data_IF_412549182626
#
_entry.id   IF_412549182626
#
_cell.length_a   1.000
_cell.length_b   1.000
_cell.length_c   1.000
_cell.angle_alpha   90.00
_cell.angle_beta   90.00
_cell.angle_gamma   90.00
#
_symmetry.space_group_name_H-M   'P 1'
#
loop_
_entity.id
_entity.type
_entity.pdbx_description
1 polymer ?
#
# COMPACT_ATOMS: atom_id res chain seq x y z
N UNK A 1 -21.20 7.92 15.77
CA UNK A 1 -20.71 6.80 16.33
C UNK A 1 -20.20 6.30 15.39
N UNK A 2 -18.89 5.92 15.48
CA UNK A 2 -17.82 5.07 13.98
C UNK A 2 -17.93 3.96 14.79
N UNK A 3 -18.75 3.16 13.49
CA UNK A 3 -18.77 1.74 13.73
C UNK A 3 -17.26 1.10 12.89
N UNK A 4 -16.37 1.14 14.30
CA UNK A 4 -15.32 0.41 13.96
C UNK A 4 -15.55 -1.19 13.50
N UNK A 5 -15.45 -1.69 12.04
CA UNK A 5 -15.38 -2.78 11.60
C UNK A 5 -14.66 -3.64 12.25
N UNK A 6 -15.59 -4.36 13.10
CA UNK A 6 -14.84 -5.32 14.05
C UNK A 6 -13.84 -6.08 12.98
N UNK A 7 -12.53 -6.12 13.16
CA UNK A 7 -11.52 -6.59 12.28
C UNK A 7 -11.71 -8.52 12.20
N UNK A 8 -12.68 -8.56 11.52
CA UNK A 8 -12.69 -10.51 11.18
C UNK A 8 -11.14 -11.10 11.30
N UNK A 9 -10.64 -11.46 12.38
CA UNK A 9 -9.41 -12.31 12.46
C UNK A 9 -9.31 -13.16 11.65
N UNK A 10 -9.50 -12.72 10.29
CA UNK A 10 -9.14 -14.24 9.30
C UNK A 10 -8.01 -14.80 9.47
N UNK A 11 -7.45 -15.81 10.27
CA UNK A 11 -6.03 -15.93 10.79
C UNK A 11 -5.46 -16.64 9.35
N UNK A 12 -4.39 -16.13 8.81
CA UNK A 12 -3.93 -15.32 7.66
C UNK A 12 -3.27 -17.49 7.11
N UNK A 13 -3.28 -17.63 6.37
CA UNK A 13 -2.10 -18.37 5.46
C UNK A 13 -0.80 -18.33 5.96
N UNK A 14 -0.55 -17.23 5.73
CA UNK A 14 0.96 -16.37 6.03
C UNK A 14 0.29 -15.33 6.89
N UNK A 15 1.56 -14.96 7.57
CA UNK A 15 1.47 -13.48 7.87
C UNK A 15 1.21 -12.06 6.97
N UNK A 16 1.09 -12.41 5.62
CA UNK A 16 0.89 -11.55 4.36
C UNK A 16 -0.24 -12.05 3.98
N UNK A 17 -1.02 -12.51 4.49
CA UNK A 17 -2.08 -12.73 3.02
C UNK A 17 -2.94 -11.85 3.78
N UNK A 18 -3.91 -11.34 2.69
CA UNK A 18 -5.34 -10.75 3.20
C UNK A 18 -6.44 -11.43 2.31
N UNK A 19 -7.73 -10.82 2.94
CA UNK A 19 -8.79 -11.38 1.73
C UNK A 19 -9.47 -10.60 0.50
N UNK A 20 -10.32 -10.82 -0.14
CA UNK A 20 -10.43 -9.23 -1.08
C UNK A 20 -11.42 -8.31 -0.52
N UNK A 21 -11.79 -9.06 1.00
CA UNK A 21 -12.65 -7.87 1.75
C UNK A 21 -11.98 -7.23 2.23
N UNK A 22 -10.70 -7.41 2.36
CA UNK A 22 -9.92 -6.19 3.78
C UNK A 22 -8.80 -5.68 2.52
N UNK A 23 -8.78 -6.20 1.25
CA UNK A 23 -8.59 -5.51 0.16
C UNK A 23 -9.05 -4.53 -0.85
N UNK A 24 -9.79 -4.63 -1.17
CA UNK A 24 -11.06 -3.55 -1.00
C UNK A 24 -11.51 -2.56 -0.58
N UNK A 25 -11.28 -2.75 0.97
CA UNK A 25 -12.10 -1.85 1.87
C UNK A 25 -10.91 -0.91 1.97
N UNK A 26 -9.56 -1.45 2.10
CA UNK A 26 -8.44 -0.68 2.40
C UNK A 26 -8.41 0.03 1.02
N UNK A 27 -8.59 -0.15 -0.05
CA UNK A 27 -8.49 0.95 -1.43
C UNK A 27 -9.76 1.51 -1.83
N UNK A 28 -10.66 0.96 -1.78
CA UNK A 28 -12.03 1.33 -1.78
C UNK A 28 -13.17 2.48 -0.97
N UNK A 29 -13.12 1.35 0.50
CA UNK A 29 -13.88 1.83 1.51
C UNK A 29 -14.98 0.54 1.47
N UNK A 30 -15.97 0.82 2.60
CA UNK A 30 -16.55 -0.42 3.00
C UNK A 30 -17.64 0.31 2.04
N UNK A 31 -18.00 0.72 1.52
CA UNK A 31 -19.53 1.30 0.36
C UNK A 31 -18.57 1.19 -1.03
N UNK A 32 -17.64 0.37 -1.45
CA UNK A 32 -17.57 -0.51 -2.34
C UNK A 32 -17.47 -1.89 -2.22
N UNK A 33 -17.11 -2.08 -1.06
CA UNK A 33 -17.11 -3.70 -0.88
C UNK A 33 -19.05 -4.08 -0.57
N UNK A 34 -19.66 -3.33 -0.04
CA UNK A 34 -21.28 -3.50 0.19
C UNK A 34 -21.53 -3.54 -1.34
N UNK A 35 -21.53 -2.55 -2.27
CA UNK A 35 -22.07 -2.83 -3.78
C UNK A 35 -20.79 -4.04 -4.42
N UNK A 36 -19.65 -4.43 -4.18
CA UNK A 36 -19.34 -6.06 -4.81
C UNK A 36 -20.60 -6.78 -4.29
N UNK A 37 -21.01 -6.91 -3.09
CA UNK A 37 -21.58 -7.51 -2.50
C UNK A 37 -22.98 -7.67 -2.89
N UNK A 38 -23.43 -6.51 -3.12
CA UNK A 38 -25.46 -6.66 -4.27
C UNK A 38 -24.57 -6.97 -5.43
N UNK A 39 -23.95 -6.65 -6.09
CA UNK A 39 -23.88 -6.98 -7.76
C UNK A 39 -23.92 -8.24 -7.50
N UNK A 40 -22.80 -9.10 -6.83
CA UNK A 40 -22.72 -10.67 -6.52
C UNK A 40 -23.77 -11.41 -6.27
N UNK A 41 -24.92 -10.77 -6.20
CA UNK A 41 -25.83 -11.49 -5.16
C UNK A 41 -27.38 -11.26 -6.41
N UNK A 42 -27.07 -10.37 -7.37
CA UNK A 42 -28.11 -10.16 -8.30
C UNK A 42 -27.20 -10.72 -9.36
N UNK A 43 -25.94 -11.97 -9.42
CA UNK A 43 -25.20 -12.09 -10.83
C UNK A 43 -24.71 -11.61 -11.54
N UNK A 44 -24.41 -10.12 -11.21
CA UNK A 44 -23.65 -8.85 -12.46
C UNK A 44 -22.09 -9.04 -12.00
N UNK A 45 -21.24 -9.73 -12.26
CA UNK A 45 -20.08 -9.91 -12.04
C UNK A 45 -19.84 -11.03 -13.16
N UNK A 46 -18.45 -11.32 -12.79
CA UNK A 46 -17.81 -12.17 -14.19
C UNK A 46 -16.38 -11.31 -14.71
N UNK A 47 -16.14 -11.16 -15.96
CA UNK A 47 -15.19 -10.93 -16.49
C UNK A 47 -14.65 -8.91 -15.90
N UNK A 48 -15.83 -8.61 -15.62
CA UNK A 48 -14.94 -7.37 -15.29
C UNK A 48 -14.93 -7.13 -13.50
N UNK A 49 -15.73 -7.75 -12.92
CA UNK A 49 -15.12 -8.02 -11.56
C UNK A 49 -13.83 -8.84 -11.18
N UNK A 50 -13.65 -9.72 -11.99
CA UNK A 50 -12.12 -10.34 -11.84
C UNK A 50 -10.77 -9.54 -12.27
N UNK A 51 -11.77 -8.59 -13.84
CA UNK A 51 -10.44 -7.45 -14.01
C UNK A 51 -10.00 -6.59 -12.64
N UNK A 52 -11.73 -6.33 -12.09
CA UNK A 52 -11.23 -5.22 -10.78
C UNK A 52 -10.18 -5.73 -9.84
N UNK A 53 -10.58 -6.81 -9.09
CA UNK A 53 -9.86 -7.34 -8.59
C UNK A 53 -8.37 -7.73 -8.76
N UNK A 54 -8.01 -7.90 -10.03
CA UNK A 54 -6.83 -8.14 -10.77
C UNK A 54 -6.00 -6.32 -10.16
N UNK A 55 -6.73 -5.76 -10.80
CA UNK A 55 -5.92 -4.34 -10.92
C UNK A 55 -5.72 -3.94 -8.90
N UNK A 56 -6.98 -4.90 -8.29
CA UNK A 56 -6.46 -3.78 -6.80
C UNK A 56 -5.90 -4.98 -6.33
N UNK A 57 -5.37 -6.18 -6.33
CA UNK A 57 -4.40 -7.32 -5.89
C UNK A 57 -3.30 -7.32 -6.41
N UNK A 58 -2.99 -6.22 -7.99
CA UNK A 58 -1.61 -5.75 -8.59
C UNK A 58 -1.30 -4.56 -7.28
N UNK A 59 -1.97 -3.26 -7.39
CA UNK A 59 -1.82 -2.44 -6.02
C UNK A 59 -1.13 -3.09 -5.22
N UNK A 60 -1.97 -4.25 -4.56
CA UNK A 60 -1.90 -4.57 -3.07
C UNK A 60 -0.48 -5.08 -2.84
N UNK A 61 -0.09 -5.99 -4.16
CA UNK A 61 0.93 -7.11 -3.94
C UNK A 61 2.32 -6.10 -3.64
N UNK A 62 2.20 -5.15 -4.86
CA UNK A 62 3.33 -4.19 -4.88
C UNK A 62 3.67 -3.50 -3.54
N UNK A 63 2.66 -3.21 -2.87
CA UNK A 63 2.58 -1.88 -1.96
C UNK A 63 3.12 -2.86 -0.20
N UNK A 64 2.57 -3.84 -0.23
CA UNK A 64 3.11 -5.21 0.29
C UNK A 64 4.40 -5.52 0.22
N UNK A 65 4.76 -5.09 -0.54
CA UNK A 65 6.39 -5.99 -1.44
C UNK A 65 7.28 -4.87 -1.08
N UNK A 66 7.99 -4.31 -0.04
CA UNK A 66 9.09 -3.08 -0.09
C UNK A 66 10.15 -3.86 -1.71
N UNK A 67 10.41 -5.05 -2.12
CA UNK A 67 11.23 -4.58 -2.93
C UNK A 67 10.71 -4.37 -4.60
N UNK A 68 9.50 -4.63 -4.55
CA UNK A 68 8.46 -4.32 -5.91
C UNK A 68 8.49 -2.57 -5.77
N UNK A 69 8.17 -1.81 -4.50
CA UNK A 69 8.23 -0.67 -4.27
C UNK A 69 9.69 0.24 -5.00
N UNK A 70 10.70 -0.35 -4.32
CA UNK A 70 11.98 -0.45 -4.58
C UNK A 70 12.24 -0.03 -6.24
N UNK A 71 11.80 -1.44 -7.00
CA UNK A 71 12.14 -1.53 -8.32
C UNK A 71 11.20 -0.29 -9.27
N UNK A 72 9.75 -0.18 -8.61
CA UNK A 72 9.24 0.79 -9.41
C UNK A 72 9.56 2.22 -8.98
N UNK A 73 10.58 2.44 -8.02
CA UNK A 73 10.78 3.58 -7.73
C UNK A 73 12.17 4.22 -8.74
N UNK A 74 12.92 3.10 -8.74
CA UNK A 74 14.37 3.09 -9.37
C UNK A 74 13.97 3.33 -11.20
N UNK A 75 13.03 2.14 -11.17
CA UNK A 75 12.39 2.17 -12.68
C UNK A 75 11.05 3.02 -12.96
N UNK A 76 11.30 4.29 -13.28
CA UNK A 76 9.71 4.87 -13.40
C UNK A 76 9.10 4.47 -14.80
N UNK A 77 9.71 3.72 -16.12
CA UNK A 77 9.15 3.51 -17.17
C UNK A 77 8.30 2.13 -16.87
N UNK A 78 8.89 1.26 -16.19
CA UNK A 78 8.09 0.34 -15.51
C UNK A 78 6.52 0.54 -14.46
N UNK A 79 6.96 1.77 -13.93
CA UNK A 79 5.93 2.03 -12.44
C UNK A 79 4.32 2.93 -14.04
N UNK A 80 4.99 3.52 -14.58
CA UNK A 80 3.89 3.99 -15.88
C UNK A 80 3.07 3.08 -16.71
N UNK A 81 3.57 1.81 -16.99
CA UNK A 81 3.57 1.18 -17.78
C UNK A 81 2.53 -0.05 -17.22
N UNK A 82 2.84 -0.26 -16.03
CA UNK A 82 1.98 -0.84 -14.79
C UNK A 82 0.65 -0.66 -14.71
N UNK A 83 0.82 1.04 -14.29
CA UNK A 83 -0.28 1.94 -13.83
C UNK A 83 -1.03 2.22 -15.45
N UNK A 84 -0.28 2.46 -15.97
CA UNK A 84 -1.19 2.13 -17.60
C UNK A 84 -2.26 0.94 -18.02
N UNK A 85 -1.67 0.01 -17.40
CA UNK A 85 -2.39 -1.38 -17.86
C UNK A 85 -3.47 -1.49 -16.81
N UNK A 86 -3.00 -0.77 -15.98
CA UNK A 86 -4.45 -1.08 -14.68
C UNK A 86 -5.20 0.29 -15.29
N UNK A 87 -5.21 1.19 -15.57
CA UNK A 87 -6.36 2.53 -16.15
C UNK A 87 -7.17 1.38 -17.53
N UNK A 88 -6.20 0.90 -18.45
CA UNK A 88 -6.77 0.25 -19.41
C UNK A 88 -7.66 -1.07 -18.93
N UNK A 89 -7.41 -1.69 -17.99
CA UNK A 89 -8.43 -2.60 -17.55
C UNK A 89 -9.81 -2.09 -17.05
N UNK A 90 -9.23 -0.80 -15.96
CA UNK A 90 -10.46 -0.14 -15.33
C UNK A 90 -11.19 0.51 -16.58
N UNK A 91 -10.45 0.71 -17.99
CA UNK A 91 -11.49 1.33 -18.97
C UNK A 91 -12.03 0.21 -20.26
N UNK A 92 -11.85 -0.75 -19.77
CA UNK A 92 -12.49 -2.50 -20.44
C UNK A 92 -13.55 -2.54 -19.47
N UNK A 93 -13.38 -1.99 -18.13
CA UNK A 93 -15.12 -2.61 -17.04
C UNK A 93 -15.68 -1.29 -17.82
N UNK A 94 -15.33 -0.24 -17.66
CA UNK A 94 -16.35 1.09 -18.28
C UNK A 94 -17.29 0.73 -19.12
N UNK A 95 -16.83 0.39 -20.29
CA UNK A 95 -17.29 -0.16 -21.50
C UNK A 95 -18.80 -0.99 -21.43
N UNK A 96 -18.12 -1.69 -20.68
CA UNK A 96 -18.84 -3.15 -19.87
C UNK A 96 -20.11 -2.96 -19.21
N UNK A 97 -20.30 -1.51 -18.77
CA UNK A 97 -21.11 -1.52 -17.52
C UNK A 97 -22.77 -1.20 -18.18
N UNK A 98 -23.01 -1.56 -19.49
CA UNK A 98 -24.47 -1.12 -19.68
C UNK A 98 -25.32 -0.63 -18.85
N UNK A 99 -24.72 1.03 -18.72
CA UNK A 99 -25.08 1.99 -17.79
C UNK A 99 -25.68 1.76 -16.40
N UNK A 100 -24.98 0.69 -15.86
CA UNK A 100 -24.74 0.61 -14.58
C UNK A 100 -24.31 1.22 -14.02
N UNK A 101 -25.04 2.03 -12.82
CA UNK A 101 -24.34 3.08 -12.04
C UNK A 101 -23.62 2.43 -10.90
N UNK A 102 -24.27 1.45 -10.54
CA UNK A 102 -23.14 1.09 -9.05
C UNK A 102 -21.80 0.43 -9.99
N UNK A 103 -21.39 -0.29 -11.11
CA UNK A 103 -20.45 -0.63 -11.77
C UNK A 103 -19.74 0.85 -12.14
N UNK A 104 -20.63 1.71 -12.57
CA UNK A 104 -19.55 3.19 -12.47
C UNK A 104 -19.28 3.77 -11.24
N UNK A 105 -19.51 3.90 -10.20
CA UNK A 105 -19.58 4.36 -8.91
C UNK A 105 -17.69 3.46 -8.72
N UNK A 106 -17.60 2.31 -8.44
CA UNK A 106 -16.88 1.27 -8.24
C UNK A 106 -15.64 1.37 -9.16
N UNK A 107 -15.71 1.59 -10.45
CA UNK A 107 -14.81 2.45 -11.52
C UNK A 107 -14.06 2.76 -11.14
N UNK A 108 -14.82 4.64 -11.07
CA UNK A 108 -14.35 5.70 -10.47
C UNK A 108 -13.66 5.72 -9.06
N UNK A 109 -14.01 4.79 -8.04
CA UNK A 109 -13.27 4.47 -6.57
C UNK A 109 -11.74 3.65 -7.43
N UNK A 110 -12.08 2.82 -7.74
CA UNK A 110 -10.65 2.04 -8.35
C UNK A 110 -9.80 2.97 -9.26
N UNK A 111 -9.95 4.03 -10.11
CA UNK A 111 -9.38 4.97 -10.98
C UNK A 111 -8.63 5.63 -9.98
N UNK A 112 -9.49 6.43 -8.70
CA UNK A 112 -8.52 7.04 -7.80
C UNK A 112 -7.76 6.40 -6.76
N UNK A 113 -8.02 4.78 -6.56
CA UNK A 113 -6.72 3.99 -5.71
C UNK A 113 -5.97 3.93 -7.08
N UNK A 114 -6.02 3.89 -8.27
CA UNK A 114 -4.78 3.74 -9.04
C UNK A 114 -3.94 4.65 -8.81
N UNK A 115 -4.82 6.70 -8.99
CA UNK A 115 -4.23 7.58 -9.12
C UNK A 115 -3.54 8.16 -7.47
N UNK A 116 -3.84 7.75 -6.41
CA UNK A 116 -3.44 7.52 -5.07
C UNK A 116 -1.88 6.38 -5.01
N UNK A 117 -2.05 5.13 -5.69
CA UNK A 117 -1.46 4.53 -5.49
C UNK A 117 0.18 4.92 -6.84
N UNK A 118 -0.19 5.69 -7.87
CA UNK A 118 0.83 6.44 -8.95
C UNK A 118 1.73 7.45 -7.47
N UNK A 119 0.54 8.32 -7.38
CA UNK A 119 1.64 9.43 -6.47
C UNK A 119 1.96 9.31 -5.15
N UNK A 120 2.00 8.04 -5.13
CA UNK A 120 2.59 7.94 -3.44
C UNK A 120 3.97 6.96 -3.40
N UNK A 121 4.28 7.01 -4.94
CA UNK A 121 6.12 7.18 -5.19
C UNK A 121 6.87 8.40 -5.00
N UNK A 122 6.22 9.30 -5.09
CA UNK A 122 7.04 10.48 -5.77
C UNK A 122 6.56 10.89 -4.46
N UNK A 123 5.68 11.13 -3.22
CA UNK A 123 5.65 11.18 -2.14
C UNK A 123 6.92 10.06 -1.09
N UNK A 124 6.69 9.44 -1.46
CA UNK A 124 7.90 8.13 -0.83
C UNK A 124 9.20 8.81 -1.25
N UNK A 125 9.25 9.52 -2.48
CA UNK A 125 10.81 9.69 -2.54
C UNK A 125 10.69 10.94 -1.63
N UNK A 126 9.94 11.69 -2.04
CA UNK A 126 10.28 12.95 -0.69
C UNK A 126 10.12 13.13 0.48
N UNK A 127 9.47 12.34 0.88
CA UNK A 127 9.64 11.39 2.05
C UNK A 127 11.08 10.90 2.77
N UNK A 128 11.50 10.18 1.98
CA UNK A 128 13.40 9.52 1.78
C UNK A 128 14.67 10.28 2.04
N UNK A 129 13.73 11.35 1.09
CA UNK A 129 14.66 12.75 0.84
C UNK A 129 14.83 13.47 2.48
N UNK A 130 13.46 14.08 2.47
CA UNK A 130 13.47 14.64 4.15
C UNK A 130 13.94 13.88 5.01
N UNK A 131 14.01 12.52 5.31
CA UNK A 131 14.91 11.70 6.55
C UNK A 131 15.77 11.72 6.53
N UNK A 132 17.08 11.37 5.40
CA UNK A 132 18.00 11.45 4.63
C UNK A 132 18.28 12.89 5.21
N UNK A 133 18.06 13.89 4.97
CA UNK A 133 18.56 15.16 5.54
C UNK A 133 18.56 15.57 7.00
N UNK A 134 17.42 15.08 7.23
CA UNK A 134 17.35 15.17 8.76
C UNK A 134 18.75 14.31 9.87
N UNK A 135 18.19 13.15 9.20
CA UNK A 135 18.84 12.12 10.52
C UNK A 135 20.80 12.12 9.81
N UNK A 136 21.15 12.39 8.91
CA UNK A 136 22.50 12.22 8.40
C UNK A 136 23.45 13.13 9.11
N UNK A 137 22.61 14.28 9.79
CA UNK A 137 23.10 15.34 10.63
C UNK A 137 23.52 14.58 11.93
N UNK A 138 22.79 13.65 12.05
CA UNK A 138 23.00 13.03 13.52
C UNK A 138 23.62 11.51 13.42
N UNK A 139 23.45 10.32 12.13
CA UNK A 139 24.23 9.38 12.04
C UNK A 139 24.82 9.28 10.68
N UNK A 140 25.78 7.98 10.46
CA UNK A 140 26.05 7.98 8.77
C UNK A 140 25.03 7.78 7.70
N UNK A 141 25.38 8.36 6.86
CA UNK A 141 24.09 7.98 5.85
C UNK A 141 23.93 6.48 5.21
N UNK A 142 24.88 5.38 5.68
CA UNK A 142 24.56 4.17 5.54
C UNK A 142 24.01 3.58 6.78
N UNK A 143 23.72 4.40 7.82
CA UNK A 143 22.93 3.66 8.43
C UNK A 143 21.19 4.02 8.64
N UNK A 144 21.30 4.72 7.38
CA UNK A 144 19.78 4.98 7.23
C UNK A 144 19.54 4.60 6.03
N UNK A 145 18.48 3.10 6.19
CA UNK A 145 18.27 2.02 5.18
C UNK A 145 16.59 2.21 4.85
N UNK A 146 16.39 2.42 3.34
CA UNK A 146 15.32 2.02 2.84
C UNK A 146 15.34 1.31 2.22
N UNK A 147 15.93 0.24 1.77
CA UNK A 147 16.01 -0.71 0.83
C UNK A 147 15.20 -1.59 1.76
N UNK A 148 14.75 -2.54 0.65
CA UNK A 148 13.84 -3.74 0.97
C UNK A 148 14.27 -5.23 1.71
N UNK A 149 15.75 -5.74 1.54
CA UNK A 149 16.63 -5.93 2.29
C UNK A 149 16.55 -5.51 4.10
N UNK A 150 16.80 -4.52 4.16
CA UNK A 150 16.88 -3.48 5.35
C UNK A 150 15.40 -3.64 5.82
N UNK A 151 14.27 -3.67 5.17
CA UNK A 151 13.25 -3.00 5.54
C UNK A 151 12.43 -4.75 5.90
N UNK A 152 12.57 -5.94 5.09
CA UNK A 152 12.53 -7.14 5.54
C UNK A 152 13.09 -8.09 6.40
N UNK A 153 14.47 -7.50 7.00
CA UNK A 153 14.63 -8.43 7.88
C UNK A 153 14.18 -7.76 9.34
N UNK A 154 14.00 -6.12 9.32
CA UNK A 154 13.66 -6.27 11.07
C UNK A 154 11.93 -5.93 10.72
N UNK A 155 11.24 -6.87 10.22
CA UNK A 155 9.69 -6.62 10.77
C UNK A 155 9.42 -7.95 11.24
N UNK A 156 10.66 -9.09 11.71
CA UNK A 156 9.91 -10.24 12.22
C UNK A 156 10.07 -10.48 13.21
N UNK A 157 8.61 -10.34 14.09
CA UNK A 157 8.43 -10.33 15.41
C UNK A 157 7.95 -11.63 15.92
N UNK A 158 8.06 -12.32 17.63
CA UNK A 158 7.79 -13.18 18.00
C UNK A 158 5.98 -12.81 18.25
N UNK A 159 5.25 -11.86 17.33
CA UNK A 159 3.75 -12.00 18.25
C UNK A 159 2.76 -12.07 16.39
N UNK A 160 1.57 -12.58 17.27
CA UNK A 160 0.78 -12.77 15.80
C UNK A 160 0.24 -12.13 15.08
N UNK A 161 0.39 -10.56 14.89
CA UNK A 161 0.44 -9.99 14.16
C UNK A 161 1.04 -9.81 12.67
N UNK A 162 0.06 -9.33 11.75
CA UNK A 162 0.88 -9.21 10.29
C UNK A 162 1.63 -8.51 10.13
N UNK A 163 2.59 -9.08 9.14
CA UNK A 163 3.81 -7.91 9.08
C UNK A 163 3.33 -7.07 8.37
N UNK A 164 3.76 -5.42 9.04
CA UNK A 164 4.08 -4.10 8.59
C UNK A 164 5.42 -3.99 8.60
N UNK A 165 5.88 -3.37 7.62
CA UNK A 165 7.05 -2.91 6.54
C UNK A 165 7.56 -2.40 7.59
N UNK A 166 8.61 -1.49 7.88
CA UNK A 166 9.02 -0.14 8.54
C UNK A 166 9.28 0.63 7.34
N UNK A 167 9.04 1.63 7.25
CA UNK A 167 9.74 2.92 6.45
C UNK A 167 10.61 3.10 6.33
N UNK A 168 11.58 3.32 7.10
CA UNK A 168 13.07 3.10 7.54
C UNK A 168 14.06 2.62 8.10
N UNK A 169 15.01 1.62 8.08
CA UNK A 169 15.62 1.42 9.46
C UNK A 169 16.44 1.95 9.66
N UNK A 170 17.02 2.92 10.94
CA UNK A 170 18.23 3.19 11.12
C UNK A 170 18.82 2.45 12.37
N UNK A 171 20.62 2.53 12.04
CA UNK A 171 21.31 2.13 12.86
C UNK A 171 21.98 3.69 13.47
N UNK A 172 22.23 3.66 15.04
CA UNK A 172 22.82 4.64 15.60
C UNK A 172 24.73 4.36 15.59
N UNK A 173 25.47 5.57 15.45
CA UNK A 173 26.37 5.46 15.33
C UNK A 173 27.18 4.51 16.95
N UNK A 174 26.62 5.68 17.80
CA UNK A 174 26.62 5.42 19.47
C UNK A 174 25.81 5.61 20.03
N UNK A 175 25.51 4.94 21.82
CA UNK A 175 24.23 5.24 22.55
C UNK A 175 23.99 6.40 22.42
N UNK A 176 25.25 7.28 22.61
CA UNK A 176 24.40 9.04 22.50
C UNK A 176 23.63 9.43 21.87
N UNK A 177 23.92 9.30 20.52
CA UNK A 177 23.29 9.05 19.09
C UNK A 177 21.93 8.66 19.02
N UNK A 178 21.23 7.74 20.42
CA UNK A 178 19.92 7.60 19.93
C UNK A 178 18.65 8.58 20.67
N UNK A 179 19.31 8.89 22.05
CA UNK A 179 18.27 10.29 21.85
C UNK A 179 18.15 11.49 20.87
N UNK A 180 18.90 11.78 20.24
CA UNK A 180 18.95 12.91 19.33
C UNK A 180 18.11 12.24 17.57
N UNK A 181 18.36 10.97 17.67
CA UNK A 181 17.68 10.07 16.32
C UNK A 181 16.34 9.84 16.66
N UNK A 182 15.62 9.87 18.27
CA UNK A 182 14.52 9.10 18.58
C UNK A 182 13.81 10.57 18.29
N UNK A 183 14.24 11.66 18.67
CA UNK A 183 13.99 13.10 19.02
C UNK A 183 13.86 13.82 17.50
N UNK A 184 14.92 13.32 16.37
CA UNK A 184 14.34 13.69 14.86
C UNK A 184 13.43 12.88 14.40
N UNK A 185 13.18 11.74 14.91
CA UNK A 185 12.00 10.46 14.41
C UNK A 185 10.65 11.11 14.81
N UNK A 186 10.72 11.75 15.99
CA UNK A 186 9.43 12.45 16.55
C UNK A 186 9.20 13.34 15.70
N UNK A 187 9.67 14.43 15.65
CA UNK A 187 9.68 15.98 15.07
C UNK A 187 9.43 15.54 13.15
N UNK A 188 9.73 14.51 12.69
CA UNK A 188 9.32 13.67 11.41
C UNK A 188 8.22 13.11 11.46
N UNK A 189 7.41 13.22 12.44
CA UNK A 189 5.98 12.22 12.73
C UNK A 189 6.10 10.79 12.19
N UNK A 190 7.62 10.00 12.41
CA UNK A 190 7.30 8.85 12.40
C UNK A 190 7.49 8.10 13.25
N UNK A 191 6.35 6.57 13.59
CA UNK A 191 6.16 5.74 14.51
C UNK A 191 7.54 5.37 14.63
N UNK A 192 7.80 5.21 15.76
CA UNK A 192 9.49 4.05 16.52
C UNK A 192 8.61 2.69 16.93
N UNK A 193 9.46 1.73 16.33
CA UNK A 193 9.24 -0.12 16.53
C UNK A 193 10.54 -0.30 17.58
#
# INVERSE_FOLDING_TARGET
MSNTAQRIREIPYNYTSYSDREIVIRLLGDDAWNTLQTLRSQRVTGRSARMLFEVLGDIWAVVRNPYLVDDLLDHPARREALVKEMRHRLGEIHKRRDDNEQVALLVQAAEAAVARFDDSFDETKTRREQILKRLSKITKKHNIMFDGLARVSHVTDATDWRVEYPFVVVNPDTEAGVAPLVRALIDLELTII
#
